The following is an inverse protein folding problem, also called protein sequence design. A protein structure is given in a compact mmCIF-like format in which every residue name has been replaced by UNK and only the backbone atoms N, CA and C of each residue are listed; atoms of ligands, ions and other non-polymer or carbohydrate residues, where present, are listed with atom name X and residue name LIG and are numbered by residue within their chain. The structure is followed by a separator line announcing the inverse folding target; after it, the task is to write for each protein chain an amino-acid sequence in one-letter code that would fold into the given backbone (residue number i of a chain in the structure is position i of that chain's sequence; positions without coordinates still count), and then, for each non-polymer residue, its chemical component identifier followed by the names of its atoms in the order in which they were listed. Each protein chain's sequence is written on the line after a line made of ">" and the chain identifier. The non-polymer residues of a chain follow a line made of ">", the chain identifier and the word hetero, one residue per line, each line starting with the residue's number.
data_IF_829765182397
#
_entry.id   IF_829765182397
#
_cell.length_a   1.000
_cell.length_b   1.000
_cell.length_c   1.000
_cell.angle_alpha   90.00
_cell.angle_beta   90.00
_cell.angle_gamma   90.00
#
_symmetry.space_group_name_H-M   'P 1'
#
loop_
_entity.id
_entity.type
_entity.pdbx_description
1 polymer ?
#
# COMPACT_ATOMS: atom_id res chain seq x y z
N UNK A 1 -32.80 -30.48 -24.23
CA UNK A 1 -32.07 -30.98 -23.10
C UNK A 1 -31.76 -29.88 -22.33
N UNK A 2 -31.52 -30.12 -20.83
CA UNK A 2 -31.85 -29.29 -19.67
C UNK A 2 -30.70 -28.92 -19.64
N UNK A 3 -30.49 -27.79 -19.59
CA UNK A 3 -29.39 -26.41 -19.41
C UNK A 3 -28.98 -26.35 -17.92
N UNK A 4 -27.61 -27.21 -17.89
CA UNK A 4 -26.86 -27.34 -16.12
C UNK A 4 -25.83 -26.48 -16.45
N UNK A 5 -25.88 -25.08 -15.84
CA UNK A 5 -24.72 -24.21 -15.13
C UNK A 5 -23.94 -24.92 -13.95
N UNK A 6 -22.88 -24.72 -13.84
CA UNK A 6 -21.83 -25.33 -12.41
C UNK A 6 -21.63 -24.38 -12.08
N UNK A 7 -21.60 -23.47 -10.92
CA UNK A 7 -20.72 -22.45 -10.27
C UNK A 7 -19.81 -23.25 -9.36
N UNK A 8 -18.42 -22.58 -9.67
CA UNK A 8 -17.17 -23.34 -8.92
C UNK A 8 -16.64 -22.58 -8.63
N UNK A 9 -16.94 -20.63 -9.01
CA UNK A 9 -15.96 -19.89 -8.47
C UNK A 9 -17.31 -18.92 -7.04
N UNK A 10 -16.63 -18.40 -6.31
CA UNK A 10 -17.32 -18.63 -4.77
C UNK A 10 -17.86 -19.29 -3.94
N UNK A 11 -18.96 -19.40 -3.75
CA UNK A 11 -19.76 -20.28 -3.00
C UNK A 11 -20.56 -21.58 -3.94
N UNK A 12 -20.16 -22.52 -4.24
CA UNK A 12 -20.43 -23.16 -5.37
C UNK A 12 -21.90 -23.87 -5.31
N UNK A 13 -22.46 -23.77 -6.41
CA UNK A 13 -23.78 -24.45 -6.59
C UNK A 13 -24.10 -25.17 -7.92
N UNK A 14 -25.29 -25.75 -8.28
CA UNK A 14 -25.55 -26.15 -9.26
C UNK A 14 -26.92 -25.90 -9.64
N UNK A 15 -27.18 -25.56 -10.99
CA UNK A 15 -28.47 -24.83 -11.74
C UNK A 15 -28.88 -26.25 -12.82
N UNK A 16 -30.45 -25.93 -12.86
CA UNK A 16 -30.40 -27.45 -13.87
C UNK A 16 -31.57 -26.68 -14.15
N UNK A 17 -31.94 -25.73 -15.40
CA UNK A 17 -33.12 -25.06 -16.12
C UNK A 17 -33.50 -23.95 -15.27
N UNK A 18 -32.74 -23.37 -14.80
CA UNK A 18 -32.85 -22.18 -13.83
C UNK A 18 -33.08 -22.57 -12.53
N UNK A 19 -32.84 -23.44 -12.09
CA UNK A 19 -33.49 -24.13 -10.75
C UNK A 19 -31.96 -24.57 -9.81
N UNK A 20 -31.94 -24.40 -8.64
CA UNK A 20 -30.66 -24.80 -8.05
C UNK A 20 -30.84 -26.56 -7.60
N UNK A 21 -30.04 -27.44 -7.53
CA UNK A 21 -29.97 -28.65 -7.76
C UNK A 21 -29.38 -28.96 -6.20
N UNK A 22 -30.55 -29.82 -5.58
CA UNK A 22 -29.91 -30.00 -4.16
C UNK A 22 -29.21 -31.73 -4.02
N UNK A 23 -28.12 -31.09 -3.61
CA UNK A 23 -27.63 -32.86 -3.89
C UNK A 23 -27.66 -33.87 -2.83
N UNK A 24 -27.80 -35.07 -2.39
CA UNK A 24 -28.50 -35.94 -1.59
C UNK A 24 -27.08 -35.32 0.23
N UNK A 25 -26.22 -35.51 -0.62
CA UNK A 25 -25.04 -35.59 0.42
C UNK A 25 -23.74 -34.76 -0.23
N UNK A 26 -22.85 -34.38 0.76
CA UNK A 26 -21.79 -33.22 0.30
C UNK A 26 -20.81 -33.90 -0.75
N UNK A 27 -20.61 -35.27 -0.81
CA UNK A 27 -19.37 -36.47 -1.71
C UNK A 27 -20.01 -36.76 -2.87
N UNK A 28 -21.43 -37.09 -2.95
CA UNK A 28 -22.02 -36.81 -4.49
C UNK A 28 -21.42 -35.22 -5.08
N UNK A 29 -22.16 -34.49 -4.34
CA UNK A 29 -21.80 -33.10 -5.01
C UNK A 29 -20.55 -32.61 -5.47
N UNK A 30 -19.50 -33.38 -4.56
CA UNK A 30 -17.73 -33.38 -4.59
C UNK A 30 -16.65 -33.38 -5.63
N UNK A 31 -17.67 -35.00 -6.07
CA UNK A 31 -17.71 -35.70 -7.17
C UNK A 31 -18.18 -35.22 -8.33
N UNK A 32 -19.16 -34.67 -8.20
CA UNK A 32 -19.23 -34.20 -9.62
C UNK A 32 -18.91 -32.39 -9.89
N UNK A 33 -18.50 -32.04 -9.12
CA UNK A 33 -17.17 -30.87 -8.64
C UNK A 33 -16.04 -31.47 -9.51
N UNK A 34 -15.65 -32.30 -8.76
CA UNK A 34 -14.43 -32.91 -9.30
C UNK A 34 -14.25 -33.60 -10.48
N UNK A 35 -15.13 -33.87 -10.93
CA UNK A 35 -15.60 -34.41 -12.97
C UNK A 35 -15.49 -33.04 -13.49
N UNK A 36 -16.16 -32.26 -13.11
CA UNK A 36 -16.71 -30.27 -13.86
C UNK A 36 -15.28 -29.96 -14.00
N UNK A 37 -14.17 -29.92 -13.45
CA UNK A 37 -12.70 -29.76 -13.57
C UNK A 37 -11.84 -30.52 -14.31
N UNK A 38 -11.89 -32.35 -13.66
CA UNK A 38 -11.18 -33.29 -14.35
C UNK A 38 -11.41 -33.43 -15.69
N UNK A 39 -12.48 -33.14 -15.99
CA UNK A 39 -13.87 -33.81 -17.09
C UNK A 39 -13.80 -35.64 -17.38
N UNK A 40 -12.48 -36.32 -16.60
CA UNK A 40 -12.84 -38.00 -16.65
C UNK A 40 -11.43 -37.98 -15.78
N UNK A 41 -11.98 -38.91 -14.76
CA UNK A 41 -11.48 -39.44 -14.00
C UNK A 41 -11.92 -41.10 -13.91
N UNK A 42 -10.48 -41.62 -13.41
CA UNK A 42 -10.52 -42.96 -13.01
C UNK A 42 -11.57 -43.68 -11.78
N UNK A 43 -12.43 -44.72 -11.60
CA UNK A 43 -12.80 -44.85 -10.86
C UNK A 43 -12.18 -44.93 -9.19
N UNK A 44 -10.73 -45.39 -9.62
CA UNK A 44 -9.98 -45.74 -8.00
C UNK A 44 -9.27 -44.06 -8.13
N UNK A 45 -8.90 -43.35 -8.54
CA UNK A 45 -8.69 -41.64 -8.64
C UNK A 45 -10.10 -41.65 -7.72
N UNK A 46 -11.02 -41.40 -7.85
CA UNK A 46 -12.43 -40.82 -7.50
C UNK A 46 -12.60 -41.50 -6.20
N UNK A 47 -12.72 -42.56 -6.06
CA UNK A 47 -12.32 -43.59 -4.50
C UNK A 47 -11.46 -42.88 -3.79
N UNK A 48 -10.58 -42.90 -4.49
CA UNK A 48 -9.32 -42.14 -3.44
C UNK A 48 -9.43 -40.93 -2.90
N UNK A 49 -9.67 -39.89 -3.85
CA UNK A 49 -10.36 -38.54 -3.41
C UNK A 49 -10.99 -38.18 -2.41
N UNK A 50 -12.35 -39.25 -2.64
CA UNK A 50 -13.67 -38.80 -1.89
C UNK A 50 -14.01 -39.73 -0.77
N UNK A 51 -13.23 -41.51 -0.29
CA UNK A 51 -13.06 -41.99 -0.02
C UNK A 51 -12.07 -42.29 1.62
N UNK A 52 -10.89 -42.31 0.35
CA UNK A 52 -9.35 -43.17 1.08
C UNK A 52 -9.57 -44.02 0.75
N UNK A 53 -8.02 -44.63 0.82
CA UNK A 53 -7.36 -45.96 0.78
C UNK A 53 -8.68 -46.94 1.84
N UNK A 54 -8.70 -46.50 2.70
CA UNK A 54 -8.81 -48.00 3.70
C UNK A 54 -10.05 -48.92 3.30
N UNK A 55 -10.79 -48.73 2.45
CA UNK A 55 -12.00 -50.09 1.94
C UNK A 55 -12.45 -49.59 0.75
N UNK A 56 -11.47 -50.31 -0.09
CA UNK A 56 -11.93 -49.95 -1.65
C UNK A 56 -13.02 -50.88 -1.94
N UNK A 57 -14.26 -51.92 -1.07
CA UNK A 57 -15.46 -52.62 -1.64
C UNK A 57 -15.79 -51.12 -1.12
N UNK A 58 -16.25 -50.42 0.16
CA UNK A 58 -16.78 -49.24 0.84
C UNK A 58 -17.20 -48.44 -0.36
N UNK A 59 -15.79 -47.72 -0.89
CA UNK A 59 -15.36 -46.96 -1.95
C UNK A 59 -16.51 -47.44 -3.05
N UNK A 60 -16.31 -48.49 -3.64
CA UNK A 60 -17.26 -49.22 -4.41
C UNK A 60 -18.27 -49.00 -4.66
N UNK A 61 -18.91 -49.20 -3.54
CA UNK A 61 -20.36 -48.91 -3.04
C UNK A 61 -21.07 -47.38 -3.58
N UNK A 62 -19.95 -46.49 -2.65
CA UNK A 62 -20.33 -45.16 -2.44
C UNK A 62 -20.18 -44.78 -3.80
N UNK A 63 -19.22 -45.10 -4.63
CA UNK A 63 -19.22 -44.22 -6.06
C UNK A 63 -20.56 -44.74 -6.84
N UNK A 64 -21.11 -46.19 -6.72
CA UNK A 64 -21.88 -46.19 -7.34
C UNK A 64 -23.35 -45.64 -7.04
N UNK A 65 -23.32 -45.27 -5.63
CA UNK A 65 -24.26 -44.79 -5.58
C UNK A 65 -24.52 -42.82 -5.91
N UNK A 66 -22.85 -42.64 -5.74
CA UNK A 66 -22.63 -40.98 -6.18
C UNK A 66 -23.03 -40.60 -7.95
N UNK A 67 -23.05 -41.68 -8.74
CA UNK A 67 -23.25 -41.57 -9.80
C UNK A 67 -24.60 -41.87 -10.29
N UNK A 68 -25.38 -42.65 -9.38
CA UNK A 68 -26.82 -43.03 -9.69
C UNK A 68 -27.69 -41.64 -9.23
N UNK A 69 -27.57 -41.35 -7.93
CA UNK A 69 -27.76 -39.87 -7.74
C UNK A 69 -27.44 -38.67 -8.57
N UNK A 70 -26.34 -38.30 -9.01
CA UNK A 70 -26.04 -37.71 -10.18
C UNK A 70 -27.05 -37.51 -11.36
N UNK A 71 -26.91 -39.17 -11.62
CA UNK A 71 -27.30 -39.30 -12.81
C UNK A 71 -29.23 -39.10 -12.79
N UNK A 72 -29.73 -39.52 -11.44
CA UNK A 72 -31.00 -39.28 -11.45
C UNK A 72 -31.31 -37.35 -11.06
N UNK A 73 -30.55 -37.00 -11.20
CA UNK A 73 -30.55 -35.35 -10.54
C UNK A 73 -30.26 -34.47 -11.90
N UNK A 74 -29.45 -34.68 -12.56
CA UNK A 74 -28.60 -34.30 -13.63
C UNK A 74 -29.51 -34.59 -14.90
N UNK A 75 -29.95 -36.22 -14.76
CA UNK A 75 -29.89 -36.58 -16.19
C UNK A 75 -29.75 -37.69 -16.40
N UNK A 76 -29.69 -38.54 -16.91
CA UNK A 76 -29.32 -40.27 -17.50
C UNK A 76 -27.54 -40.01 -18.63
N UNK A 77 -27.84 -38.92 -19.23
CA UNK A 77 -26.57 -38.78 -20.05
C UNK A 77 -25.63 -37.91 -19.51
N UNK A 78 -25.89 -36.85 -18.20
CA UNK A 78 -24.62 -36.78 -18.12
C UNK A 78 -23.88 -37.24 -17.77
N UNK A 79 -22.82 -38.14 -17.29
CA UNK A 79 -22.24 -39.18 -17.37
C UNK A 79 -22.19 -40.15 -18.23
N UNK A 80 -20.89 -40.42 -18.91
CA UNK A 80 -20.70 -41.49 -19.36
C UNK A 80 -19.88 -42.35 -18.47
N UNK A 81 -19.74 -43.74 -18.65
CA UNK A 81 -18.83 -44.32 -17.88
C UNK A 81 -18.05 -45.86 -19.33
N UNK A 82 -16.88 -45.30 -19.67
CA UNK A 82 -16.16 -46.17 -20.82
C UNK A 82 -15.69 -47.48 -19.46
N UNK A 83 -16.62 -48.39 -20.02
CA UNK A 83 -16.04 -49.57 -19.25
C UNK A 83 -16.48 -49.77 -17.94
N UNK A 84 -15.19 -50.69 -17.35
CA UNK A 84 -14.94 -50.66 -15.88
C UNK A 84 -14.26 -49.21 -15.11
N UNK A 85 -13.61 -48.70 -16.14
CA UNK A 85 -12.31 -47.92 -15.66
C UNK A 85 -12.43 -46.69 -14.83
N UNK A 86 -13.04 -45.87 -15.98
CA UNK A 86 -13.27 -44.38 -15.93
C UNK A 86 -14.65 -44.09 -16.37
N UNK A 87 -15.12 -42.46 -15.82
CA UNK A 87 -15.84 -41.88 -15.79
C UNK A 87 -15.67 -40.68 -16.25
N UNK A 88 -16.72 -40.41 -17.16
CA UNK A 88 -16.35 -38.70 -17.74
C UNK A 88 -17.76 -38.03 -17.39
N UNK A 89 -17.52 -36.32 -17.58
CA UNK A 89 -18.65 -35.66 -18.10
C UNK A 89 -19.11 -36.10 -19.70
N UNK A 90 -20.42 -36.21 -20.37
CA UNK A 90 -20.86 -36.79 -21.36
C UNK A 90 -20.30 -35.40 -22.36
N UNK A 91 -19.60 -35.41 -23.47
CA UNK A 91 -19.38 -34.19 -24.42
C UNK A 91 -20.45 -33.45 -25.23
N UNK A 92 -21.93 -34.62 -25.70
CA UNK A 92 -23.12 -33.99 -25.69
C UNK A 92 -24.19 -33.37 -24.92
N UNK A 93 -23.53 -33.62 -23.35
CA UNK A 93 -24.43 -33.04 -22.39
C UNK A 93 -23.44 -32.02 -21.80
N UNK A 94 -22.79 -31.58 -22.21
CA UNK A 94 -21.48 -30.52 -21.23
C UNK A 94 -22.24 -29.40 -20.54
N UNK A 95 -22.29 -29.53 -19.46
CA UNK A 95 -22.72 -28.39 -18.56
C UNK A 95 -21.91 -27.38 -18.74
N UNK A 96 -22.66 -25.99 -18.61
CA UNK A 96 -21.92 -24.50 -18.80
C UNK A 96 -20.96 -24.74 -17.40
N UNK A 97 -19.64 -24.30 -17.43
CA UNK A 97 -18.88 -24.50 -16.01
C UNK A 97 -18.32 -23.45 -15.81
N UNK A 98 -18.18 -22.73 -14.83
CA UNK A 98 -17.77 -20.83 -14.95
C UNK A 98 -16.47 -20.91 -15.11
N UNK A 99 -15.43 -21.86 -14.43
CA UNK A 99 -14.35 -22.49 -14.11
C UNK A 99 -13.75 -22.71 -15.68
N UNK A 100 -14.64 -23.23 -16.60
CA UNK A 100 -14.05 -23.10 -18.05
C UNK A 100 -13.88 -21.77 -18.77
N UNK A 101 -14.41 -20.70 -18.40
CA UNK A 101 -14.59 -19.55 -18.86
C UNK A 101 -13.20 -18.55 -18.64
N UNK A 102 -12.65 -18.65 -17.04
CA UNK A 102 -11.52 -18.26 -16.64
C UNK A 102 -10.62 -17.89 -17.54
N UNK A 103 -9.95 -16.87 -18.07
CA UNK A 103 -8.73 -16.46 -18.37
C UNK A 103 -7.78 -15.35 -17.86
N UNK A 104 -6.85 -15.07 -18.43
CA UNK A 104 -5.76 -14.31 -18.13
C UNK A 104 -6.30 -12.62 -17.92
N UNK A 105 -7.30 -12.52 -18.99
CA UNK A 105 -8.35 -11.45 -19.06
C UNK A 105 -8.81 -10.91 -18.21
N UNK A 106 -10.28 -11.95 -17.47
CA UNK A 106 -11.59 -11.64 -16.88
C UNK A 106 -11.07 -12.45 -15.61
N UNK A 107 -9.90 -13.04 -14.96
CA UNK A 107 -9.69 -13.64 -13.84
C UNK A 107 -10.06 -12.16 -12.46
N UNK A 108 -9.42 -11.14 -13.18
CA UNK A 108 -9.66 -9.74 -12.02
C UNK A 108 -10.68 -9.76 -11.87
N UNK A 109 -11.94 -9.82 -12.59
CA UNK A 109 -12.97 -9.69 -12.52
C UNK A 109 -13.60 -10.28 -11.03
N UNK A 110 -13.28 -11.62 -10.47
CA UNK A 110 -13.33 -12.61 -9.54
C UNK A 110 -12.65 -12.51 -8.96
N UNK A 111 -12.28 -11.51 -8.14
CA UNK A 111 -11.24 -11.16 -6.82
C UNK A 111 -11.81 -11.89 -5.69
N UNK A 112 -13.40 -11.73 -5.38
CA UNK A 112 -13.80 -12.18 -4.24
C UNK A 112 -14.50 -13.78 -4.40
N UNK A 113 -14.08 -14.39 -5.11
CA UNK A 113 -15.32 -15.47 -5.68
C UNK A 113 -14.20 -16.83 -5.20
N UNK A 114 -13.00 -16.85 -5.37
CA UNK A 114 -11.88 -18.17 -5.21
C UNK A 114 -12.93 -19.14 -5.34
N UNK A 115 -11.81 -20.44 -5.86
CA UNK A 115 -12.16 -21.58 -6.14
C UNK A 115 -13.30 -22.64 -4.96
N UNK A 116 -14.31 -22.74 -5.30
CA UNK A 116 -15.47 -23.95 -4.55
C UNK A 116 -15.14 -22.75 -3.01
N UNK A 117 -15.38 -21.87 -2.68
CA UNK A 117 -15.10 -21.36 -1.40
C UNK A 117 -15.91 -21.62 -0.10
N UNK A 118 -15.75 -21.96 0.41
CA UNK A 118 -16.35 -22.17 1.89
C UNK A 118 -17.00 -23.74 1.66
N UNK A 119 -16.74 -24.55 0.52
CA UNK A 119 -16.93 -25.90 0.32
C UNK A 119 -16.10 -26.70 1.11
N UNK A 120 -16.78 -27.94 1.51
CA UNK A 120 -15.60 -28.83 2.70
C UNK A 120 -16.61 -30.06 2.85
N UNK A 121 -16.02 -31.16 2.69
CA UNK A 121 -16.40 -32.42 3.08
C UNK A 121 -15.44 -33.60 3.87
N UNK A 122 -16.19 -33.67 5.17
CA UNK A 122 -15.40 -34.41 6.26
C UNK A 122 -15.15 -35.61 5.91
N UNK A 123 -14.06 -36.02 6.43
CA UNK A 123 -13.15 -37.32 5.83
C UNK A 123 -13.07 -37.22 4.54
N UNK A 124 -12.44 -36.29 3.88
CA UNK A 124 -11.74 -36.47 2.64
C UNK A 124 -11.04 -35.75 2.17
N UNK A 125 -9.63 -35.99 3.39
CA UNK A 125 -8.34 -35.43 3.29
C UNK A 125 -7.82 -35.09 2.06
N UNK A 126 -8.04 -35.80 0.56
CA UNK A 126 -7.46 -35.72 -0.62
C UNK A 126 -8.38 -34.76 -1.20
N UNK A 127 -9.41 -34.90 -1.10
CA UNK A 127 -10.26 -33.68 -1.44
C UNK A 127 -9.59 -32.29 -0.99
N UNK A 128 -9.69 -32.10 0.38
CA UNK A 128 -9.65 -31.07 0.94
C UNK A 128 -7.88 -30.45 0.26
N UNK A 129 -7.44 -31.69 0.14
CA UNK A 129 -5.82 -31.32 -0.49
C UNK A 129 -5.56 -30.37 -1.82
N UNK A 130 -6.78 -31.30 -2.60
CA UNK A 130 -7.07 -31.07 -4.31
C UNK A 130 -7.74 -29.70 -4.48
N UNK A 131 -8.87 -29.17 -3.41
CA UNK A 131 -9.72 -27.89 -3.50
C UNK A 131 -8.21 -27.26 -3.14
N UNK A 132 -7.39 -27.07 -2.35
CA UNK A 132 -6.03 -26.28 -1.79
C UNK A 132 -4.97 -25.47 -3.10
N UNK A 133 -4.82 -27.49 -3.65
CA UNK A 133 -3.84 -26.74 -4.51
C UNK A 133 -4.60 -26.57 -5.99
N UNK A 134 -5.93 -26.48 -5.87
CA UNK A 134 -6.68 -25.44 -7.06
C UNK A 134 -7.03 -24.03 -6.68
N UNK A 135 -7.28 -23.63 -5.49
CA UNK A 135 -7.50 -22.16 -4.79
C UNK A 135 -5.94 -21.86 -5.03
N UNK A 136 -4.85 -22.35 -4.65
CA UNK A 136 -2.96 -21.68 -5.23
C UNK A 136 -3.19 -21.43 -6.28
N UNK A 137 -3.26 -22.83 -7.12
CA UNK A 137 -3.38 -22.41 -8.77
C UNK A 137 -4.60 -21.09 -9.43
N UNK A 138 -5.23 -20.91 -9.02
CA UNK A 138 -5.89 -19.60 -8.83
C UNK A 138 -6.01 -18.82 -8.34
N UNK A 139 -5.30 -18.47 -7.76
CA UNK A 139 -4.49 -17.56 -6.54
C UNK A 139 -3.49 -16.98 -7.58
N UNK A 140 -2.14 -17.45 -7.63
CA UNK A 140 -1.15 -17.77 -8.71
C UNK A 140 -1.36 -16.76 -9.99
N UNK A 141 -2.64 -17.77 -10.53
CA UNK A 141 -2.87 -16.66 -12.16
C UNK A 141 -3.68 -16.16 -12.19
N UNK A 142 -3.68 -15.40 -10.70
CA UNK A 142 -4.97 -14.03 -9.89
C UNK A 142 -3.72 -13.12 -9.76
N UNK A 143 -2.67 -13.38 -9.13
CA UNK A 143 -1.74 -12.54 -9.03
C UNK A 143 -0.81 -12.42 -10.25
N UNK A 144 -0.61 -13.02 -10.74
CA UNK A 144 0.32 -13.12 -12.08
C UNK A 144 -0.18 -11.82 -13.32
N UNK A 145 -1.71 -11.89 -13.37
CA UNK A 145 -3.12 -11.17 -14.01
C UNK A 145 -3.08 -9.81 -13.48
N UNK A 146 -3.22 -9.81 -12.00
CA UNK A 146 -2.79 -8.60 -11.66
C UNK A 146 -1.45 -7.71 -12.13
N UNK A 147 -0.22 -8.10 -11.42
CA UNK A 147 1.22 -8.01 -12.22
C UNK A 147 0.83 -7.18 -13.37
N UNK A 148 0.63 -8.29 -14.47
CA UNK A 148 0.83 -8.24 -16.03
C UNK A 148 -0.23 -6.48 -15.94
N UNK A 149 -0.87 -6.49 -15.38
CA UNK A 149 -1.92 -5.36 -15.50
C UNK A 149 -1.24 -3.79 -15.21
N UNK A 150 -0.63 -3.89 -14.01
CA UNK A 150 0.42 -3.16 -12.98
C UNK A 150 1.19 -2.72 -13.87
N UNK A 151 2.21 -3.49 -14.88
CA UNK A 151 3.00 -2.58 -15.86
C UNK A 151 2.29 -2.30 -16.65
N UNK A 152 1.52 -3.17 -17.65
CA UNK A 152 0.40 -2.39 -18.49
C UNK A 152 0.18 -0.93 -18.17
N UNK A 153 -0.51 -0.58 -16.89
CA UNK A 153 -0.94 0.58 -16.84
C UNK A 153 -0.09 1.62 -16.24
N UNK A 154 1.55 1.57 -15.75
CA UNK A 154 2.57 1.93 -15.67
C UNK A 154 3.19 2.39 -16.91
N UNK A 155 3.22 1.31 -18.63
CA UNK A 155 3.40 1.99 -19.49
C UNK A 155 3.07 3.12 -19.59
N UNK A 156 1.52 3.37 -20.11
CA UNK A 156 0.60 4.54 -19.97
C UNK A 156 0.60 5.52 -18.88
N UNK A 157 1.10 5.30 -17.50
CA UNK A 157 1.19 6.03 -16.51
C UNK A 157 -0.31 6.32 -15.98
N UNK A 158 -1.12 5.36 -16.10
CA UNK A 158 -2.52 5.39 -15.42
C UNK A 158 -2.78 5.19 -13.80
N UNK A 159 -2.49 6.35 -13.27
CA UNK A 159 -2.33 6.25 -11.82
C UNK A 159 -3.91 5.38 -11.01
N UNK A 160 -4.59 5.72 -11.38
CA UNK A 160 -5.76 4.79 -11.51
C UNK A 160 -5.68 3.73 -11.33
N UNK A 161 -5.23 3.44 -12.33
CA UNK A 161 -5.33 1.68 -12.82
C UNK A 161 -3.37 0.94 -11.73
N UNK A 162 -2.78 2.08 -11.73
CA UNK A 162 -1.52 1.37 -10.95
C UNK A 162 -2.08 1.64 -9.32
N UNK A 163 -2.81 2.03 -8.86
CA UNK A 163 -3.24 2.24 -7.88
C UNK A 163 -4.20 0.64 -7.51
N UNK A 164 -5.43 0.81 -8.12
CA UNK A 164 -6.36 -0.70 -7.66
C UNK A 164 -5.37 -1.98 -8.08
N UNK A 165 -4.24 -2.21 -8.70
CA UNK A 165 -3.67 -3.44 -8.98
C UNK A 165 -2.59 -3.28 -7.80
N UNK A 166 -1.98 -2.25 -7.24
CA UNK A 166 -1.08 -2.39 -6.42
C UNK A 166 -1.89 -2.81 -5.26
N UNK A 167 -3.11 -2.59 -4.87
CA UNK A 167 -3.48 -2.59 -3.92
C UNK A 167 -3.95 -3.83 -3.72
N UNK A 168 -4.56 -4.58 -4.83
CA UNK A 168 -5.24 -6.15 -5.13
C UNK A 168 -3.51 -7.15 -4.42
N UNK A 169 -2.46 -6.73 -5.30
CA UNK A 169 -1.39 -6.95 -4.61
C UNK A 169 -1.11 -7.40 -3.57
N UNK A 170 -0.74 -6.09 -2.85
CA UNK A 170 -0.64 -6.00 -1.29
C UNK A 170 -1.45 -6.87 -0.45
N UNK A 171 -2.84 -6.62 -0.87
CA UNK A 171 -4.25 -7.10 0.11
C UNK A 171 -3.30 -8.76 0.18
N UNK A 172 -2.71 -9.48 -1.10
CA UNK A 172 -2.66 -10.92 -1.34
C UNK A 172 -1.43 -11.60 -0.37
N UNK A 173 -0.30 -10.20 -0.42
CA UNK A 173 1.17 -10.41 -0.03
C UNK A 173 1.80 -9.65 0.50
N UNK A 174 1.06 -9.01 1.86
CA UNK A 174 1.36 -8.03 2.93
C UNK A 174 2.69 -7.61 3.14
N UNK A 175 3.24 -9.15 3.43
CA UNK A 175 5.15 -8.96 4.01
C UNK A 175 5.79 -8.93 3.22
N UNK A 176 5.82 -8.94 1.53
CA UNK A 176 7.03 -9.12 0.53
C UNK A 176 7.52 -8.07 0.20
N UNK A 177 8.63 -7.59 0.66
CA UNK A 177 9.11 -6.36 0.48
C UNK A 177 9.73 -5.95 -1.01
N UNK A 178 9.80 -7.24 -1.30
CA UNK A 178 10.15 -6.95 -3.04
C UNK A 178 8.50 -6.07 -3.73
N UNK A 179 7.71 -6.60 -3.38
CA UNK A 179 6.58 -6.50 -4.09
C UNK A 179 6.36 -4.99 -3.85
N UNK A 180 6.47 -4.34 -2.30
CA UNK A 180 6.92 -2.84 -1.71
C UNK A 180 7.61 -2.01 -2.71
N UNK A 181 8.71 -2.86 -2.96
CA UNK A 181 9.90 -1.79 -3.77
C UNK A 181 9.30 -1.76 -5.22
N UNK A 182 9.14 -2.97 -6.08
CA UNK A 182 8.23 -2.62 -6.76
C UNK A 182 7.51 -1.62 -7.24
N UNK A 183 6.31 -1.73 -6.55
CA UNK A 183 5.32 -0.64 -6.56
C UNK A 183 5.73 0.92 -6.14
N UNK A 184 7.00 0.68 -5.30
CA UNK A 184 7.57 2.18 -4.62
C UNK A 184 7.91 2.78 -6.29
N UNK A 185 8.98 2.00 -6.87
CA UNK A 185 9.78 2.49 -7.84
C UNK A 185 8.73 2.70 -9.32
N UNK A 186 7.75 1.88 -9.14
CA UNK A 186 6.85 2.18 -10.28
C UNK A 186 5.97 3.81 -9.76
N UNK A 187 5.05 3.95 -8.89
CA UNK A 187 5.10 5.75 -8.24
C UNK A 187 6.46 6.56 -8.29
N UNK A 188 7.48 6.46 -7.76
CA UNK A 188 8.30 6.81 -8.10
C UNK A 188 9.04 7.71 -9.66
N UNK A 189 8.90 6.61 -10.17
CA UNK A 189 8.45 7.00 -11.43
C UNK A 189 7.70 7.86 -12.72
N UNK A 190 6.75 7.92 -11.83
CA UNK A 190 5.61 8.48 -11.88
C UNK A 190 5.50 9.72 -11.61
N UNK A 191 6.82 10.08 -10.63
CA UNK A 191 6.59 11.55 -10.15
C UNK A 191 5.83 11.70 -9.11
N UNK A 192 4.89 10.38 -8.40
CA UNK A 192 4.32 10.31 -7.68
C UNK A 192 5.03 9.99 -6.00
N UNK A 193 5.81 10.25 -5.30
CA UNK A 193 6.71 10.45 -4.33
C UNK A 193 5.85 9.94 -3.48
N UNK A 194 5.09 10.68 -3.16
CA UNK A 194 3.86 10.70 -1.83
C UNK A 194 3.46 9.49 -1.79
N UNK A 195 3.16 8.56 -2.90
CA UNK A 195 2.56 7.15 -2.18
C UNK A 195 3.68 6.10 -2.33
N UNK A 196 4.60 6.70 -3.08
CA UNK A 196 5.66 5.52 -2.31
C UNK A 196 6.18 5.70 -1.36
N UNK A 197 6.59 7.10 -0.70
CA UNK A 197 6.77 7.02 0.76
C UNK A 197 5.77 6.19 1.43
N UNK A 198 4.17 6.67 1.81
CA UNK A 198 3.01 6.49 1.93
C UNK A 198 3.53 4.80 2.26
N UNK A 199 3.99 3.67 1.27
CA UNK A 199 3.73 2.44 0.89
C UNK A 199 4.80 1.95 1.95
N UNK A 200 6.69 2.46 2.23
CA UNK A 200 6.69 2.38 3.04
C UNK A 200 6.67 2.44 4.39
N UNK A 201 5.64 3.52 5.22
CA UNK A 201 5.05 3.41 6.26
C UNK A 201 4.58 2.13 6.66
N UNK A 202 3.26 1.75 5.06
CA UNK A 202 2.41 0.85 5.63
C UNK A 202 3.23 -0.64 5.71
N UNK A 203 4.64 -0.66 5.22
CA UNK A 203 4.78 -1.93 5.03
C UNK A 203 6.00 -2.14 6.73
N UNK A 204 6.17 -1.15 6.62
CA UNK A 204 7.52 -0.81 7.96
C UNK A 204 5.98 -1.46 9.58
N UNK A 205 4.70 -0.46 9.11
CA UNK A 205 3.48 -0.84 10.28
C UNK A 205 3.12 -2.40 10.06
N UNK A 206 3.02 -2.74 8.77
CA UNK A 206 3.32 -4.65 8.67
C UNK A 206 3.72 -5.07 9.30
N UNK A 207 5.19 -5.37 9.05
CA UNK A 207 6.11 -5.92 9.92
C UNK A 207 6.53 -5.63 11.16
N UNK A 208 6.13 -4.51 11.69
CA UNK A 208 6.36 -4.07 13.35
C UNK A 208 5.37 -4.91 13.52
N UNK A 209 4.26 -4.64 13.46
CA UNK A 209 2.99 -5.13 14.19
C UNK A 209 2.53 -6.63 14.07
N UNK A 210 2.64 -7.09 13.09
CA UNK A 210 2.67 -8.78 13.14
C UNK A 210 4.25 -9.57 13.24
N UNK A 211 5.16 -9.52 12.59
CA UNK A 211 6.72 -9.59 12.74
C UNK A 211 7.33 -9.40 13.70
N UNK A 212 7.20 -8.16 14.32
CA UNK A 212 8.46 -7.39 14.81
C UNK A 212 9.61 -7.39 14.60
N UNK A 213 9.63 -6.90 13.58
CA UNK A 213 10.67 -6.74 12.61
C UNK A 213 10.66 -4.96 11.60
N UNK A 214 11.92 -4.67 11.45
CA UNK A 214 12.50 -3.75 10.66
C UNK A 214 11.92 -4.37 8.84
N UNK A 215 12.01 -2.80 8.53
CA UNK A 215 12.12 -3.26 7.22
C UNK A 215 13.55 -3.63 6.81
N UNK A 216 14.15 -4.75 5.66
CA UNK A 216 15.35 -4.72 5.15
C UNK A 216 15.57 -3.23 4.54
N UNK A 217 16.99 -3.55 4.82
CA UNK A 217 18.63 -2.33 4.36
C UNK A 217 17.90 -1.45 2.60
N UNK A 218 17.11 -2.63 1.95
CA UNK A 218 17.51 -2.84 0.89
C UNK A 218 16.20 -1.62 0.11
N UNK A 219 15.04 -1.89 0.81
CA UNK A 219 13.68 -1.27 0.83
C UNK A 219 13.66 0.16 1.80
N UNK A 220 14.59 0.32 2.71
CA UNK A 220 15.09 1.44 3.35
C UNK A 220 15.77 2.13 2.89
N UNK A 221 16.63 1.73 1.62
CA UNK A 221 17.85 2.46 1.16
C UNK A 221 17.03 3.12 -0.12
N UNK A 222 15.84 2.23 -0.98
CA UNK A 222 15.12 2.91 -1.77
C UNK A 222 14.05 4.17 -0.94
N UNK A 223 14.01 4.05 -0.41
CA UNK A 223 12.55 4.85 0.33
C UNK A 223 13.17 6.24 0.68
N UNK A 224 15.08 6.18 1.28
CA UNK A 224 15.52 7.39 1.55
C UNK A 224 15.69 7.83 -0.09
N UNK A 225 15.85 7.36 -1.05
CA UNK A 225 16.70 7.54 -2.37
C UNK A 225 15.26 8.45 -2.83
N UNK A 226 14.05 7.91 -2.77
CA UNK A 226 12.64 8.82 -3.12
C UNK A 226 12.88 10.12 -2.57
N UNK A 227 12.31 9.75 -1.11
CA UNK A 227 12.42 10.83 -0.33
C UNK A 227 13.60 12.20 -0.88
N UNK A 228 15.03 11.71 -0.59
CA UNK A 228 15.56 12.26 -1.72
C UNK A 228 15.39 13.31 -2.80
N UNK A 229 15.39 12.33 -3.93
CA UNK A 229 14.57 12.84 -4.96
C UNK A 229 13.63 13.93 -4.97
N UNK A 230 12.42 13.79 -4.16
CA UNK A 230 11.50 14.36 -3.74
C UNK A 230 11.92 15.88 -2.99
N UNK A 231 12.83 15.24 -1.98
CA UNK A 231 13.42 17.17 -1.91
C UNK A 231 14.02 17.84 -2.30
N UNK A 232 15.02 17.00 -3.64
CA UNK A 232 16.09 17.49 -4.63
C UNK A 232 14.45 18.15 -5.72
N UNK A 233 13.16 17.80 -6.46
CA UNK A 233 12.45 17.90 -7.13
C UNK A 233 12.04 19.54 -6.40
N UNK A 234 11.49 19.21 -5.27
CA UNK A 234 11.38 20.45 -4.67
C UNK A 234 12.31 21.30 -4.29
N UNK A 235 13.12 21.35 -4.38
CA UNK A 235 14.71 22.24 -4.50
C UNK A 235 15.33 22.48 -6.13
N UNK A 236 14.40 21.66 -7.16
CA UNK A 236 14.99 21.69 -8.68
C UNK A 236 13.94 21.96 -9.66
N UNK A 237 13.22 22.53 -9.26
CA UNK A 237 12.27 22.87 -9.77
C UNK A 237 12.56 24.41 -10.29
N UNK A 238 13.45 24.27 -11.55
CA UNK A 238 14.01 25.07 -12.14
C UNK A 238 14.77 25.97 -11.95
N UNK A 239 15.73 26.00 -10.98
CA UNK A 239 16.95 26.92 -10.88
C UNK A 239 17.35 27.44 -12.55
N UNK A 240 16.76 27.86 -13.09
CA UNK A 240 17.28 28.66 -14.07
C UNK A 240 18.24 29.43 -13.08
N UNK A 241 19.12 29.13 -13.54
CA UNK A 241 20.72 29.99 -12.96
C UNK A 241 20.28 31.51 -13.28
N UNK A 242 19.57 32.49 -13.50
CA UNK A 242 19.09 33.15 -13.68
C UNK A 242 19.58 33.78 -12.55
N UNK A 243 20.52 35.55 -12.46
CA UNK A 243 20.80 35.86 -11.18
C UNK A 243 19.89 36.45 -10.95
N UNK A 244 19.31 36.38 -9.17
CA UNK A 244 18.13 36.95 -8.31
C UNK A 244 18.72 38.32 -8.76
N UNK A 245 17.02 39.19 -9.00
CA UNK A 245 17.78 40.42 -9.42
C UNK A 245 16.45 41.19 -8.89
N UNK A 246 16.73 42.30 -8.23
CA UNK A 246 15.96 43.02 -8.01
C UNK A 246 15.32 42.49 -6.34
N UNK A 247 13.98 43.16 -5.57
CA UNK A 247 13.63 42.86 -4.28
C UNK A 247 14.72 43.26 -3.08
N UNK A 248 15.55 44.65 -3.70
CA UNK A 248 16.38 44.85 -2.71
C UNK A 248 16.01 44.99 -0.64
N UNK A 249 14.62 45.34 -1.22
CA UNK A 249 14.33 45.60 0.02
C UNK A 249 13.90 44.83 0.73
N UNK A 250 12.95 43.04 0.30
CA UNK A 250 12.72 42.51 0.72
C UNK A 250 14.09 41.63 1.35
N UNK A 251 14.82 41.31 0.67
CA UNK A 251 16.17 41.18 1.20
C UNK A 251 16.73 41.42 1.90
N UNK A 252 16.77 42.85 1.88
CA UNK A 252 17.49 43.78 3.28
C UNK A 252 16.32 43.41 4.79
N UNK A 253 14.79 43.44 4.84
CA UNK A 253 14.53 42.89 5.68
C UNK A 253 14.49 41.78 6.17
N UNK A 254 14.57 40.19 5.24
CA UNK A 254 15.16 39.32 5.48
C UNK A 254 16.33 39.11 6.67
N UNK A 255 17.43 39.52 5.90
CA UNK A 255 18.85 39.94 6.48
C UNK A 255 18.77 40.23 7.64
N UNK A 256 18.03 41.50 8.20
CA UNK A 256 17.85 41.97 9.42
C UNK A 256 17.65 41.44 9.90
N UNK A 257 16.20 40.32 10.03
CA UNK A 257 15.56 39.25 10.63
C UNK A 257 16.52 38.40 11.46
N UNK A 258 17.42 37.64 10.15
CA UNK A 258 18.78 37.03 10.43
C UNK A 258 19.83 37.27 11.45
N UNK A 259 20.08 38.25 10.86
CA UNK A 259 21.28 38.96 12.09
C UNK A 259 20.48 39.81 13.88
N UNK A 260 19.32 39.95 13.36
CA UNK A 260 18.68 40.19 14.67
C UNK A 260 18.28 39.13 15.47
N UNK A 261 18.07 38.14 15.06
CA UNK A 261 17.58 36.71 16.12
C UNK A 261 19.00 36.59 16.80
N UNK A 262 20.04 37.04 16.04
CA UNK A 262 21.57 36.21 16.74
C UNK A 262 21.79 37.15 18.04
N UNK A 263 21.31 38.70 17.60
CA UNK A 263 21.50 39.99 18.72
C UNK A 263 20.48 39.95 20.17
N UNK A 264 19.07 39.79 19.78
CA UNK A 264 18.27 39.88 20.86
C UNK A 264 17.16 38.77 21.24
N UNK A 265 17.46 37.10 21.09
CA UNK A 265 17.24 36.29 21.60
C UNK A 265 15.60 35.63 21.16
N UNK A 266 15.33 36.71 20.51
CA UNK A 266 13.89 36.46 20.54
C UNK A 266 13.63 35.60 19.00
N UNK A 267 12.40 34.94 19.32
CA UNK A 267 12.12 34.00 17.79
C UNK A 267 11.86 35.24 16.91
N UNK A 268 12.02 35.45 15.56
CA UNK A 268 11.59 35.31 14.38
C UNK A 268 10.84 35.05 13.40
N UNK A 269 9.41 35.43 13.00
CA UNK A 269 8.65 35.01 11.96
C UNK A 269 8.70 35.89 11.01
N UNK A 270 9.25 35.37 9.85
CA UNK A 270 8.85 36.27 8.69
C UNK A 270 7.51 35.20 7.67
N UNK A 271 7.24 36.05 7.15
CA UNK A 271 5.96 35.48 6.13
C UNK A 271 5.83 36.11 4.80
N UNK A 272 6.26 35.13 3.67
CA UNK A 272 6.02 35.72 2.44
C UNK A 272 5.07 35.70 1.62
N UNK A 273 4.04 36.30 0.86
CA UNK A 273 2.80 36.36 0.53
C UNK A 273 2.65 37.39 -0.67
N UNK A 274 1.94 36.76 -1.73
CA UNK A 274 2.05 37.41 -3.04
C UNK A 274 0.94 36.66 -3.96
N UNK A 275 0.95 36.89 -5.31
CA UNK A 275 -0.10 36.40 -6.60
C UNK A 275 1.21 34.99 -6.93
N UNK A 276 0.51 34.21 -7.09
CA UNK A 276 1.31 33.08 -8.02
C UNK A 276 2.03 33.16 -9.25
N UNK A 277 3.39 33.16 -9.29
CA UNK A 277 4.49 33.24 -9.85
C UNK A 277 5.31 34.47 -9.91
N UNK A 278 4.53 35.45 -8.82
CA UNK A 278 5.59 36.96 -8.49
C UNK A 278 6.70 36.48 -7.61
N UNK A 279 7.45 34.66 -7.56
CA UNK A 279 9.26 34.60 -7.25
C UNK A 279 8.93 34.50 -5.47
N UNK A 280 8.10 34.01 -5.22
CA UNK A 280 8.22 34.07 -3.48
C UNK A 280 8.75 32.17 -3.35
N UNK A 281 8.81 31.44 -4.34
CA UNK A 281 10.08 30.40 -3.42
C UNK A 281 11.65 30.81 -4.04
N UNK A 282 11.81 31.94 -5.18
CA UNK A 282 13.52 31.90 -5.29
C UNK A 282 13.51 32.95 -4.77
N UNK A 283 13.09 33.82 -3.57
CA UNK A 283 13.32 34.55 -2.87
C UNK A 283 13.08 33.85 -1.09
N UNK A 284 12.70 32.52 -0.89
CA UNK A 284 12.81 31.92 -0.04
C UNK A 284 13.93 31.09 -0.18
N UNK A 285 14.43 30.76 -1.82
CA UNK A 285 15.63 30.31 -1.69
C UNK A 285 17.15 31.38 -1.76
N UNK A 286 16.53 32.29 -1.54
CA UNK A 286 17.87 33.50 -1.64
C UNK A 286 18.05 33.43 0.10
N UNK A 287 16.72 33.54 1.04
CA UNK A 287 16.84 33.62 2.32
C UNK A 287 17.74 32.14 2.47
N UNK A 288 17.23 31.06 2.25
CA UNK A 288 18.22 29.79 2.61
C UNK A 288 19.66 29.74 2.60
N UNK A 289 19.90 30.42 0.94
CA UNK A 289 21.67 30.50 0.63
C UNK A 289 22.13 31.96 2.00
N UNK A 290 21.15 32.62 2.15
CA UNK A 290 21.80 33.49 3.55
C UNK A 290 22.38 33.18 4.46
N UNK A 291 21.15 32.33 5.63
CA UNK A 291 20.80 31.72 6.28
C UNK A 291 22.39 30.63 6.30
N UNK A 292 22.44 30.09 5.49
CA UNK A 292 24.04 28.68 5.41
C UNK A 292 25.51 30.04 5.12
N UNK A 293 24.89 31.53 4.90
CA UNK A 293 26.42 32.04 4.99
C UNK A 293 26.67 32.80 5.95
N UNK A 294 25.38 32.68 7.34
CA UNK A 294 25.22 33.18 8.63
C UNK A 294 25.94 32.00 9.37
N UNK A 295 26.00 30.94 9.12
CA UNK A 295 26.60 29.41 9.44
C UNK A 295 25.74 28.98 10.78
N UNK A 296 24.41 28.99 10.06
CA UNK A 296 22.70 28.32 10.75
C UNK A 296 22.82 27.34 9.79
N UNK A 297 21.74 26.29 10.67
CA UNK A 297 21.18 25.19 10.47
C UNK A 297 19.80 25.46 9.15
N UNK A 298 19.82 25.42 7.92
CA UNK A 298 17.97 25.27 7.17
C UNK A 298 17.37 24.67 7.28
N UNK A 299 16.25 23.95 8.29
CA UNK A 299 15.73 23.09 7.53
C UNK A 299 14.72 23.21 7.19
N UNK A 300 13.78 22.52 5.92
CA UNK A 300 13.10 22.56 4.90
C UNK A 300 12.03 21.49 5.17
N UNK A 301 10.92 22.38 4.89
CA UNK A 301 9.45 21.52 4.33
C UNK A 301 9.21 21.97 3.31
N UNK A 302 8.11 21.03 2.41
CA UNK A 302 7.03 21.24 2.03
C UNK A 302 5.82 21.25 2.14
N UNK A 303 4.64 22.01 1.93
CA UNK A 303 3.53 21.89 1.98
C UNK A 303 2.47 21.75 0.93
N UNK A 304 1.82 20.31 0.87
CA UNK A 304 1.22 20.83 -0.55
C UNK A 304 0.00 20.60 -0.72
N UNK A 305 -0.88 21.22 -1.77
CA UNK A 305 -2.04 21.53 -2.15
C UNK A 305 -3.24 20.01 -1.57
N UNK A 306 -2.95 19.00 -2.11
CA UNK A 306 -3.36 17.81 -2.13
C UNK A 306 -3.27 17.06 -0.49
N UNK A 307 -2.76 17.59 -0.18
CA UNK A 307 -2.01 17.20 1.93
C UNK A 307 -2.59 17.78 2.48
N UNK A 308 -4.07 19.10 2.45
CA UNK A 308 -4.45 19.79 3.58
C UNK A 308 -5.06 18.85 4.37
N UNK A 309 -5.60 17.57 4.35
CA UNK A 309 -5.92 16.95 5.50
C UNK A 309 -4.59 16.37 6.62
N UNK A 310 -3.48 16.47 6.27
CA UNK A 310 -1.80 15.60 6.87
C UNK A 310 -1.41 17.40 7.13
N UNK A 311 -1.48 18.12 8.17
CA UNK A 311 -0.68 19.44 8.36
C UNK A 311 0.17 19.13 9.22
N UNK A 312 0.96 17.72 9.90
CA UNK A 312 1.53 17.24 10.54
C UNK A 312 2.71 16.59 9.67
N UNK A 313 2.74 16.54 8.27
CA UNK A 313 3.30 16.52 7.05
C UNK A 313 5.16 16.51 6.96
N UNK A 314 4.59 17.91 7.07
CA UNK A 314 5.78 18.98 6.57
C UNK A 314 6.86 18.80 7.65
N UNK A 315 6.46 18.25 9.14
CA UNK A 315 7.33 17.56 10.22
C UNK A 315 8.45 16.49 9.81
N UNK A 316 7.74 15.64 8.97
CA UNK A 316 8.36 14.94 8.68
C UNK A 316 10.03 15.02 7.65
N UNK A 317 9.64 16.08 6.80
CA UNK A 317 10.93 16.94 6.28
C UNK A 317 11.68 17.36 6.56
N UNK A 318 11.39 17.69 8.13
CA UNK A 318 12.08 18.66 9.06
C UNK A 318 12.99 17.71 9.81
N UNK A 319 12.37 16.35 10.17
CA UNK A 319 12.69 15.71 11.21
C UNK A 319 14.13 14.83 10.28
N UNK A 320 13.68 14.20 9.03
CA UNK A 320 14.75 13.90 8.34
C UNK A 320 15.53 14.59 8.13
N UNK A 321 15.54 16.21 7.57
CA UNK A 321 16.76 16.96 7.57
C UNK A 321 17.38 16.97 9.31
N UNK A 322 17.09 16.90 9.89
CA UNK A 322 17.72 16.84 11.30
C UNK A 322 18.43 15.67 11.21
N UNK A 323 17.74 14.46 10.84
CA UNK A 323 18.59 13.54 10.63
C UNK A 323 19.89 13.14 9.54
N UNK A 324 19.69 14.13 8.63
CA UNK A 324 21.05 14.12 8.21
C UNK A 324 21.79 15.30 8.70
N UNK A 325 21.33 16.09 9.19
CA UNK A 325 22.67 16.74 10.13
C UNK A 325 23.19 16.02 11.23
N UNK A 326 22.50 15.06 11.83
CA UNK A 326 23.46 14.56 12.46
C UNK A 326 24.68 13.60 12.15
N UNK A 327 23.66 12.86 10.89
CA UNK A 327 24.77 11.66 10.16
C UNK A 327 26.12 12.74 9.38
N UNK A 328 25.89 13.48 8.88
CA UNK A 328 26.81 14.72 8.87
C UNK A 328 27.80 15.14 9.88
N UNK A 329 27.35 14.89 10.67
CA UNK A 329 27.98 15.73 12.49
C UNK A 329 27.95 17.01 12.52
N UNK A 330 26.85 17.88 11.82
CA UNK A 330 26.32 19.51 11.87
C UNK A 330 25.60 18.98 13.56
N UNK A 331 25.02 18.04 13.83
CA UNK A 331 24.23 18.23 14.95
C UNK A 331 24.79 16.85 15.66
N UNK A 332 24.98 17.08 16.98
CA UNK A 332 25.26 16.18 18.06
C UNK A 332 24.12 15.16 17.98
N UNK A 333 24.71 13.80 18.21
CA UNK A 333 23.07 12.45 18.06
C UNK A 333 22.31 12.88 19.74
N UNK A 334 23.39 13.08 20.59
CA UNK A 334 22.78 13.24 21.62
C UNK A 334 21.55 14.41 22.42
N UNK A 335 21.55 14.96 21.21
CA UNK A 335 20.69 16.85 21.51
C UNK A 335 19.65 15.76 21.12
N UNK A 336 19.11 15.02 20.48
CA UNK A 336 17.86 15.04 19.54
C UNK A 336 17.23 13.68 19.74
N UNK A 337 18.66 12.52 20.24
CA UNK A 337 18.16 11.33 20.54
C UNK A 337 16.70 11.27 21.51
N UNK A 338 16.62 11.46 22.46
CA UNK A 338 15.86 11.39 23.63
C UNK A 338 14.32 11.40 23.35
N UNK A 339 13.81 12.93 22.31
CA UNK A 339 12.85 12.82 21.55
C UNK A 339 12.33 12.46 20.56
N UNK A 340 13.42 12.62 19.83
CA UNK A 340 13.55 11.80 18.13
C UNK A 340 12.73 10.29 18.42
N UNK A 341 13.03 9.52 19.33
CA UNK A 341 12.13 8.13 18.66
C UNK A 341 10.73 8.10 19.48
N UNK A 342 10.01 9.19 20.49
CA UNK A 342 8.95 9.35 21.01
C UNK A 342 8.08 10.32 19.47
N UNK A 343 8.75 11.20 19.32
CA UNK A 343 8.27 11.84 17.58
C UNK A 343 7.73 11.30 16.44
N UNK A 344 8.52 10.40 16.24
CA UNK A 344 8.99 9.23 15.04
C UNK A 344 7.56 7.94 15.06
N UNK A 345 7.29 7.68 16.79
CA UNK A 345 6.38 7.08 16.96
C UNK A 345 4.48 7.55 16.71
N UNK A 346 4.93 8.70 17.34
CA UNK A 346 3.63 9.44 16.86
C UNK A 346 3.37 9.98 15.84
N UNK A 347 4.09 10.39 14.38
CA UNK A 347 4.12 10.89 13.52
C UNK A 347 4.13 9.07 12.70
N UNK A 348 4.17 8.36 12.95
CA UNK A 348 4.27 7.11 12.33
C UNK A 348 2.93 6.79 12.83
N UNK A 349 2.15 6.67 13.50
CA UNK A 349 0.49 6.38 13.82
C UNK A 349 -0.01 7.80 12.91
N UNK A 350 0.46 9.05 13.38
CA UNK A 350 -0.58 9.83 12.42
C UNK A 350 -0.09 9.53 10.51
N UNK A 351 0.48 9.23 10.20
CA UNK A 351 0.84 8.28 8.56
C UNK A 351 0.02 7.85 8.36
N UNK A 352 -0.52 6.51 9.74
CA UNK A 352 -0.90 5.45 9.21
C UNK A 352 -2.74 5.36 9.43
N UNK A 353 -3.02 5.57 10.54
CA UNK A 353 -4.05 6.02 10.94
C UNK A 353 -4.53 7.03 10.73
N UNK A 354 -4.50 7.85 10.44
CA UNK A 354 -5.09 9.58 10.21
C UNK A 354 -4.70 10.09 11.34
N UNK A 355 -4.75 11.99 11.04
CA UNK A 355 -4.47 13.12 11.90
C UNK A 355 -5.89 12.91 12.37
N UNK A 356 -6.98 12.58 11.89
CA UNK A 356 -8.79 12.78 12.62
C UNK A 356 -8.40 11.25 13.87
N UNK A 357 -7.79 10.28 14.01
CA UNK A 357 -7.72 9.63 15.14
C UNK A 357 -7.22 10.27 16.22
N UNK A 358 -6.21 11.18 15.93
CA UNK A 358 -5.34 11.37 16.50
C UNK A 358 -6.03 12.00 18.06
N UNK A 359 -6.01 11.40 19.13
CA UNK A 359 -6.33 12.11 20.62
C UNK A 359 -5.91 13.38 21.43
N UNK A 360 -6.43 14.34 21.72
CA UNK A 360 -5.91 15.68 21.98
C UNK A 360 -4.89 15.48 23.45
N UNK A 361 -4.81 14.43 23.64
CA UNK A 361 -3.29 14.06 25.18
C UNK A 361 -2.01 13.77 23.74
N UNK A 362 -2.36 12.89 22.39
CA UNK A 362 -1.55 12.38 21.95
C UNK A 362 -1.00 14.01 20.88
N UNK A 363 -1.53 14.77 20.79
CA UNK A 363 -1.01 16.33 19.68
C UNK A 363 -0.33 16.79 21.11
N UNK A 364 -0.98 17.21 22.57
CA UNK A 364 0.04 17.99 23.30
C UNK A 364 1.70 17.12 23.21
N UNK A 365 1.37 15.67 23.71
CA UNK A 365 3.24 14.95 23.78
C UNK A 365 3.61 15.29 22.34
N UNK A 366 3.12 15.54 21.72
CA UNK A 366 3.95 15.76 20.07
C UNK A 366 4.19 17.15 20.28
N UNK A 367 3.27 18.03 20.47
CA UNK A 367 3.68 19.34 20.61
C UNK A 367 5.25 19.79 21.49
N UNK A 368 4.90 19.30 22.65
CA UNK A 368 6.07 18.97 23.94
C UNK A 368 7.27 18.90 23.64
N UNK A 369 6.84 17.39 23.18
CA UNK A 369 8.69 16.68 22.43
C UNK A 369 9.60 17.64 21.58
N UNK A 370 8.76 17.94 20.85
CA UNK A 370 9.07 19.01 19.18
C UNK A 370 9.72 19.85 19.70
N UNK A 371 8.99 20.93 21.06
CA UNK A 371 9.60 21.93 21.48
C UNK A 371 10.51 21.84 22.05
N UNK A 372 10.73 20.63 23.16
CA UNK A 372 12.20 20.72 23.46
C UNK A 372 12.73 20.21 22.72
N UNK A 373 12.89 19.31 22.03
CA UNK A 373 14.17 19.13 20.95
C UNK A 373 14.69 19.93 20.05
N UNK A 374 14.08 21.12 19.72
CA UNK A 374 14.36 22.47 19.15
C UNK A 374 15.15 23.04 20.45
N UNK A 375 14.62 23.43 21.62
CA UNK A 375 15.01 24.00 22.65
C UNK A 375 16.68 23.24 22.64
N UNK A 376 16.43 22.02 23.27
CA UNK A 376 17.92 21.73 23.02
C UNK A 376 19.06 22.08 21.69
N UNK A 377 18.32 21.55 20.71
CA UNK A 377 19.25 22.35 19.38
C UNK A 377 19.43 23.58 19.29
N UNK A 378 18.44 24.47 19.64
CA UNK A 378 18.67 26.24 19.90
C UNK A 378 19.41 26.76 20.79
N UNK A 379 20.10 25.51 21.85
CA UNK A 379 21.01 26.27 23.10
C UNK A 379 22.22 25.78 22.83
N UNK A 380 22.35 24.94 21.58
CA UNK A 380 23.92 25.00 21.05
C UNK A 380 23.88 25.17 19.24
N UNK A 381 22.72 25.24 18.82
CA UNK A 381 23.03 26.10 17.29
C UNK A 381 22.10 26.73 16.60
N UNK A 382 21.88 27.29 15.89
CA UNK A 382 20.86 28.60 15.18
C UNK A 382 20.33 27.36 13.88
N UNK A 383 19.13 27.76 14.36
CA UNK A 383 18.41 26.79 13.29
C UNK A 383 17.09 27.54 12.49
N UNK A 384 17.02 27.71 11.50
CA UNK A 384 15.56 28.22 10.65
C UNK A 384 14.92 27.16 9.68
N UNK A 385 13.76 27.79 10.54
CA UNK A 385 12.94 26.64 9.69
C UNK A 385 12.35 27.09 8.21
N UNK A 386 12.35 26.74 7.40
CA UNK A 386 11.91 26.76 6.20
C UNK A 386 9.88 26.29 5.86
N UNK A 387 9.54 26.78 5.47
CA UNK A 387 7.83 26.03 4.32
C UNK A 387 7.66 26.59 3.33
N UNK A 388 7.49 25.45 2.70
CA UNK A 388 7.35 26.92 1.29
C UNK A 388 5.43 26.07 1.64
N UNK A 389 4.96 26.97 0.39
CA UNK A 389 3.40 26.83 0.17
C UNK A 389 2.80 26.36 1.43
N UNK A 390 3.03 27.05 2.26
CA UNK A 390 2.06 26.86 3.61
C UNK A 390 0.58 27.85 3.39
N UNK A 391 -0.78 26.54 3.73
CA UNK A 391 -1.95 27.27 3.65
C UNK A 391 -2.43 27.47 4.85
N UNK A 392 -3.02 28.72 4.89
CA UNK A 392 -3.73 29.42 5.90
C UNK A 392 -4.37 28.56 7.51
N UNK A 393 -4.30 27.33 6.98
CA UNK A 393 -4.39 26.38 7.90
C UNK A 393 -4.00 26.00 9.10
N UNK A 394 -2.27 26.03 8.59
CA UNK A 394 -1.47 25.83 9.26
C UNK A 394 -0.46 26.87 10.24
N UNK A 395 -1.19 28.23 10.03
CA UNK A 395 -0.23 29.37 10.73
C UNK A 395 -0.34 29.19 12.35
N UNK A 396 -1.81 28.97 12.68
CA UNK A 396 -1.38 28.87 14.55
C UNK A 396 -0.49 27.98 15.14
N UNK A 397 -0.42 26.61 14.38
CA UNK A 397 0.37 25.80 15.01
C UNK A 397 2.26 25.56 14.81
N UNK A 398 2.46 26.74 14.11
CA UNK A 398 3.79 27.29 13.73
C UNK A 398 4.54 28.42 14.82
N UNK A 399 3.70 28.88 15.42
CA UNK A 399 3.88 30.65 16.01
C UNK A 399 4.78 30.56 17.34
N UNK A 400 4.79 29.38 17.85
CA UNK A 400 5.69 29.38 19.54
C UNK A 400 6.90 28.45 19.06
N UNK A 401 8.07 28.79 18.65
CA UNK A 401 8.56 28.24 19.00
C UNK A 401 9.88 28.79 19.86
N UNK A 402 10.17 28.38 20.59
CA UNK A 402 11.40 29.20 21.85
C UNK A 402 12.26 30.21 21.17
N UNK A 403 12.96 30.64 22.00
CA UNK A 403 14.41 31.65 21.86
C UNK A 403 15.33 31.03 21.18
N UNK A 404 15.50 32.11 19.86
CA UNK A 404 16.75 31.79 18.86
C UNK A 404 16.00 30.91 17.81
N UNK A 405 15.00 31.04 17.68
CA UNK A 405 14.17 30.46 16.13
C UNK A 405 13.60 31.41 15.19
N UNK A 406 13.64 31.09 13.78
CA UNK A 406 13.90 32.08 12.03
C UNK A 406 12.40 31.16 11.80
N UNK A 407 11.33 31.17 11.47
CA UNK A 407 10.63 31.03 10.44
C UNK A 407 10.28 31.70 9.12
N UNK A 408 10.33 31.04 8.42
CA UNK A 408 10.23 31.67 6.96
C UNK A 408 8.84 30.63 6.43
N UNK A 409 7.59 31.39 6.26
CA UNK A 409 6.53 30.78 5.30
C UNK A 409 6.35 31.56 4.01
N UNK A 410 6.14 31.03 3.17
CA UNK A 410 5.59 31.59 1.44
C UNK A 410 4.63 30.66 1.82
N UNK A 411 3.32 32.18 1.67
CA UNK A 411 2.07 31.88 1.30
C UNK A 411 1.31 31.93 0.25
N UNK A 412 0.81 31.25 -0.32
CA UNK A 412 -0.29 31.56 -1.52
C UNK A 412 -1.17 32.48 -1.07
N UNK A 413 -1.88 33.26 -2.04
CA UNK A 413 -3.03 34.31 -1.92
C UNK A 413 -4.13 33.70 -2.64
#
# INVERSE_FOLDING_TARGET
>A
MDRIKVHLLGRPYVEANGERVNFPYKKAEGFFYYLCVKKTATREEIIYVLWGADNENVGRKNLREAVYQIKKLLGKEILVTAGHTSISLNPECMPEIDWDFITEENILEHEEDGFLSHFHIKNSYEFEEWIESMQEQYDQSFLKSARKRLHDANAVKDMAQIQKYSNILLKHDSYNEKLYQEIMEIYASGGNYNMAIKLYYDLEKVLDEELGVEPSGEITELFHRIFNVKGNVASDNGSWNLPFTGRTEEIYRISECIVGTGRWGNPQCVAISGEEGVGKSALLDKAKQMVRGYQMIPLNAACYRDESDFFLRPWNDIFWEIDQCVENGILEKEIVEDEKGQIKRILKGVLTEGEEKMGRLTYQILEQSVLEMFRRIAERHKVVLFFDDIFLKFYPYLINPGRNFICFFAVLS
#
